data_IF_426191155214
#
_entry.id   IF_426191155214
#
_cell.length_a   1.000
_cell.length_b   1.000
_cell.length_c   1.000
_cell.angle_alpha   90.00
_cell.angle_beta   90.00
_cell.angle_gamma   90.00
#
_symmetry.space_group_name_H-M   'P 1'
#
loop_
_entity.id
_entity.type
_entity.pdbx_description
1 polymer ?
#
# COMPACT_ATOMS: atom_id res chain seq x y z
N UNK A 1 9.36 19.31 -10.82
CA UNK A 1 7.64 19.19 -9.55
C UNK A 1 7.59 17.64 -9.47
N UNK A 2 7.69 17.44 -8.07
CA UNK A 2 7.24 16.18 -7.26
C UNK A 2 5.69 15.47 -8.13
N UNK A 3 5.85 14.33 -8.22
CA UNK A 3 4.43 13.64 -8.81
C UNK A 3 3.37 13.94 -7.60
N UNK A 4 2.01 14.18 -7.85
CA UNK A 4 0.95 14.40 -6.95
C UNK A 4 0.71 12.60 -6.24
N UNK A 5 0.81 13.05 -4.98
CA UNK A 5 0.59 11.76 -4.17
C UNK A 5 -0.39 12.59 -2.93
N UNK A 6 -0.76 11.12 -2.46
CA UNK A 6 -1.85 10.90 -1.75
C UNK A 6 -1.02 9.92 -0.10
N UNK A 7 -1.40 10.78 1.48
CA UNK A 7 -1.29 10.17 2.43
C UNK A 7 -1.98 9.18 2.95
N UNK A 8 -1.73 8.16 2.90
CA UNK A 8 -2.48 7.05 3.01
C UNK A 8 -2.66 7.12 4.93
N UNK A 9 -4.50 6.69 5.42
CA UNK A 9 -4.39 6.85 6.71
C UNK A 9 -3.82 5.64 6.87
N UNK A 10 -3.65 5.84 8.66
CA UNK A 10 -3.36 4.71 9.14
C UNK A 10 -4.70 3.59 9.37
N UNK A 11 -3.99 2.32 9.72
CA UNK A 11 -4.93 1.45 10.26
C UNK A 11 -4.62 1.31 11.07
N UNK A 12 -5.39 -0.08 11.83
CA UNK A 12 -5.38 -1.02 12.80
C UNK A 12 -5.26 -2.32 12.33
N UNK A 13 -4.17 -3.48 12.81
CA UNK A 13 -3.84 -4.62 12.37
C UNK A 13 -4.69 -5.83 13.14
N UNK A 14 -5.28 -6.43 12.31
CA UNK A 14 -5.74 -7.80 13.49
C UNK A 14 -5.01 -9.07 12.93
N UNK A 15 -4.26 -9.68 13.85
CA UNK A 15 -3.74 -11.06 13.49
C UNK A 15 -4.94 -12.52 14.14
N UNK A 16 -5.30 -12.98 12.23
CA UNK A 16 -6.16 -14.16 12.14
C UNK A 16 -5.21 -15.39 13.23
N UNK A 17 -6.00 -16.50 13.40
CA UNK A 17 -5.11 -17.25 13.66
C UNK A 17 -5.03 -18.73 12.49
N UNK A 18 -4.55 -19.17 12.56
CA UNK A 18 -3.97 -20.18 11.52
C UNK A 18 -4.17 -19.71 9.69
N UNK A 19 -3.32 -18.51 9.86
CA UNK A 19 -2.56 -18.41 8.72
C UNK A 19 -2.26 -16.92 8.67
N UNK A 20 -0.79 -16.93 8.07
CA UNK A 20 0.18 -16.13 8.22
C UNK A 20 -0.10 -14.79 7.84
N UNK A 21 -1.28 -14.36 7.32
CA UNK A 21 -1.68 -13.24 6.58
C UNK A 21 -2.33 -12.19 7.84
N UNK A 22 -2.10 -10.86 8.07
CA UNK A 22 -2.25 -9.82 8.71
C UNK A 22 -3.76 -9.40 8.34
N UNK A 23 -4.62 -8.83 8.99
CA UNK A 23 -5.76 -7.81 7.93
C UNK A 23 -5.29 -6.44 8.76
N UNK A 24 -4.78 -5.58 8.17
CA UNK A 24 -4.95 -3.93 8.59
C UNK A 24 -6.34 -3.21 7.93
N UNK A 25 -7.27 -2.89 9.05
CA UNK A 25 -8.32 -2.26 8.58
C UNK A 25 -8.07 -0.68 8.67
N UNK A 26 -8.06 0.20 7.38
CA UNK A 26 -8.25 1.44 7.33
C UNK A 26 -9.39 2.48 7.41
N UNK A 27 -9.67 3.53 7.95
CA UNK A 27 -11.13 3.90 7.58
C UNK A 27 -10.22 5.40 7.03
N UNK A 28 -11.02 5.63 5.89
CA UNK A 28 -11.11 7.09 5.17
C UNK A 28 -11.48 8.40 5.48
N UNK A 29 -10.87 9.31 5.39
CA UNK A 29 -11.54 10.80 5.43
C UNK A 29 -13.18 11.05 5.58
N UNK A 30 -13.74 10.17 5.09
CA UNK A 30 -14.69 10.15 4.85
C UNK A 30 -15.84 9.08 5.24
N UNK A 31 -15.28 8.42 6.53
CA UNK A 31 -15.45 7.47 7.66
C UNK A 31 -15.65 6.02 7.25
N UNK A 32 -15.42 5.52 5.64
CA UNK A 32 -15.73 4.59 5.26
C UNK A 32 -14.40 3.65 5.28
N UNK A 33 -15.04 1.92 5.10
CA UNK A 33 -13.50 1.38 5.86
C UNK A 33 -13.11 0.33 4.63
N UNK A 34 -12.19 0.17 4.57
CA UNK A 34 -11.08 -0.49 3.76
C UNK A 34 -10.74 -1.38 4.82
N UNK A 35 -9.83 -2.44 3.98
CA UNK A 35 -8.58 -3.35 4.33
C UNK A 35 -7.66 -3.61 3.42
N UNK A 36 -6.33 -3.94 3.94
CA UNK A 36 -5.33 -4.81 3.25
C UNK A 36 -5.00 -5.67 4.12
N UNK A 37 -4.36 -6.90 3.35
CA UNK A 37 -4.25 -8.25 3.54
C UNK A 37 -2.66 -8.16 3.54
N UNK A 38 -2.01 -8.02 4.37
CA UNK A 38 -0.19 -8.24 4.57
C UNK A 38 0.61 -9.37 4.98
N UNK A 39 0.77 -9.97 3.74
CA UNK A 39 2.10 -11.46 4.01
C UNK A 39 3.12 -10.90 4.60
N UNK A 40 4.37 -12.19 4.17
CA UNK A 40 5.53 -12.12 4.17
C UNK A 40 6.02 -11.44 3.11
N UNK A 41 5.81 -11.88 1.89
CA UNK A 41 6.29 -11.21 0.55
C UNK A 41 5.51 -10.74 -0.02
N UNK A 42 4.51 -10.09 0.57
CA UNK A 42 3.16 -9.13 -0.32
C UNK A 42 1.97 -8.69 0.36
N UNK A 43 1.86 -7.52 0.22
CA UNK A 43 0.39 -7.18 0.43
C UNK A 43 -0.51 -6.75 -0.63
N UNK A 44 -1.90 -7.27 -0.59
CA UNK A 44 -3.04 -7.09 -0.98
C UNK A 44 -3.85 -6.18 -0.92
N UNK A 45 -4.22 -5.49 -1.55
CA UNK A 45 -5.39 -4.45 -1.60
C UNK A 45 -6.56 -4.40 -2.14
N UNK A 46 -7.93 -5.19 -1.76
CA UNK A 46 -9.14 -5.10 -2.65
C UNK A 46 -9.51 -3.96 -3.48
N UNK A 47 -9.83 -4.14 -4.33
CA UNK A 47 -9.60 -2.60 -5.79
C UNK A 47 -11.20 -1.46 -4.72
N UNK A 48 -10.62 -0.39 -4.74
CA UNK A 48 -11.61 0.83 -4.41
C UNK A 48 -13.04 0.38 -4.50
N UNK A 49 -13.79 -0.39 -5.07
CA UNK A 49 -15.47 -0.82 -5.09
C UNK A 49 -15.49 -1.06 -3.87
N UNK A 50 -14.61 -1.49 -2.70
CA UNK A 50 -14.75 -2.32 -1.82
C UNK A 50 -14.68 -1.64 -0.50
N UNK A 51 -15.31 0.23 -0.82
CA UNK A 51 -15.11 0.86 0.54
C UNK A 51 -16.25 0.97 1.59
N UNK A 52 -16.29 -0.01 2.92
CA UNK A 52 -17.50 -0.41 3.39
C UNK A 52 -17.69 0.71 4.09
N UNK A 53 -19.50 0.76 4.21
CA UNK A 53 -20.07 1.72 5.02
C UNK A 53 -19.68 1.90 6.65
N UNK A 54 -19.40 0.32 7.33
CA UNK A 54 -18.76 0.03 8.65
C UNK A 54 -18.14 -1.08 8.55
N UNK A 55 -17.24 -1.10 9.70
CA UNK A 55 -16.13 -1.74 10.09
C UNK A 55 -16.72 -3.12 10.18
N UNK A 56 -17.80 -3.60 10.92
CA UNK A 56 -18.46 -5.01 10.20
C UNK A 56 -18.78 -5.66 9.47
N UNK A 57 -19.15 -4.60 7.84
CA UNK A 57 -18.85 -4.81 6.65
C UNK A 57 -17.48 -5.06 6.30
N UNK A 58 -16.74 -4.60 6.54
CA UNK A 58 -15.07 -4.76 6.12
C UNK A 58 -14.69 -5.77 6.65
N UNK A 59 -15.10 -6.04 8.10
CA UNK A 59 -14.87 -7.44 8.75
C UNK A 59 -15.20 -8.56 7.63
N UNK A 60 -16.58 -8.53 7.58
CA UNK A 60 -17.09 -9.66 7.03
C UNK A 60 -16.33 -10.05 5.69
N UNK A 61 -16.43 -8.94 4.63
CA UNK A 61 -15.63 -8.60 3.54
C UNK A 61 -13.98 -9.17 3.76
N UNK A 62 -13.18 -8.96 4.41
CA UNK A 62 -11.68 -9.57 5.18
C UNK A 62 -11.97 -11.07 5.05
N UNK A 63 -13.15 -11.59 5.76
CA UNK A 63 -12.84 -13.09 5.69
C UNK A 63 -13.03 -13.45 5.17
N UNK A 64 -13.55 -13.39 4.05
CA UNK A 64 -13.99 -13.98 2.62
C UNK A 64 -12.82 -13.64 1.50
N UNK A 65 -11.56 -12.44 1.60
CA UNK A 65 -10.45 -12.59 1.28
C UNK A 65 -9.55 -13.44 1.85
N UNK A 66 -9.84 -13.27 3.34
CA UNK A 66 -8.45 -14.20 3.89
C UNK A 66 -9.16 -15.58 3.23
N UNK A 67 -9.59 -16.45 3.52
CA UNK A 67 -10.05 -17.59 2.84
C UNK A 67 -9.34 -17.66 1.45
N UNK A 68 -9.71 -16.77 0.35
CA UNK A 68 -9.60 -16.53 -1.19
C UNK A 68 -7.24 -16.53 -0.67
N UNK A 69 -7.15 -15.95 0.18
CA UNK A 69 -5.51 -16.14 0.62
C UNK A 69 -4.83 -17.27 1.08
N UNK A 70 -5.40 -17.97 1.97
CA UNK A 70 -5.66 -19.62 2.68
C UNK A 70 -5.54 -20.26 1.28
N UNK A 71 -6.23 -19.84 0.11
CA UNK A 71 -6.49 -20.92 -0.92
C UNK A 71 -5.34 -20.99 -1.75
N UNK A 72 -4.82 -19.73 -1.77
CA UNK A 72 -3.67 -19.20 -2.96
C UNK A 72 -2.02 -20.03 -2.14
N UNK A 73 -2.41 -19.96 -0.93
CA UNK A 73 -0.94 -20.38 -0.54
C UNK A 73 -1.17 -22.26 -1.01
N UNK A 74 -2.30 -22.45 -0.79
CA UNK A 74 -2.22 -24.11 -0.88
C UNK A 74 -2.10 -24.81 -2.38
N UNK A 75 -2.85 -23.47 -3.37
CA UNK A 75 -3.35 -24.15 -4.78
C UNK A 75 -2.70 -23.42 -5.91
N UNK A 76 -1.28 -22.82 -5.14
CA UNK A 76 -0.31 -22.39 -6.36
C UNK A 76 -1.10 -21.54 -7.79
N UNK A 77 -2.36 -20.92 -6.91
CA UNK A 77 -3.23 -19.81 -7.82
C UNK A 77 -2.42 -18.76 -8.16
N UNK A 78 -1.96 -18.33 -9.18
CA UNK A 78 -1.03 -17.06 -10.09
C UNK A 78 -1.70 -15.79 -10.11
N UNK A 79 -0.84 -15.24 -9.06
CA UNK A 79 -1.04 -13.61 -8.91
C UNK A 79 -2.03 -13.19 -9.67
N UNK A 80 -1.61 -13.54 -11.29
CA UNK A 80 -2.45 -12.47 -12.20
C UNK A 80 -4.02 -12.81 -11.58
N UNK A 81 -4.27 -13.71 -10.92
CA UNK A 81 -6.27 -13.78 -10.40
C UNK A 81 -6.06 -12.19 -9.48
N UNK A 82 -5.63 -12.48 -8.53
CA UNK A 82 -5.18 -11.58 -7.65
C UNK A 82 -5.14 -10.11 -7.73
N UNK A 83 -4.46 -9.65 -8.87
CA UNK A 83 -4.28 -8.45 -10.32
C UNK A 83 -5.57 -8.23 -10.53
N UNK A 84 -5.60 -9.09 -11.09
CA UNK A 84 -7.50 -8.37 -11.41
C UNK A 84 -8.91 -8.21 -10.30
N UNK A 85 -8.51 -8.62 -8.94
CA UNK A 85 -9.64 -7.79 -8.36
C UNK A 85 -8.86 -7.42 -6.96
N UNK A 86 -7.54 -6.65 -7.47
CA UNK A 86 -7.26 -5.90 -6.35
C UNK A 86 -5.64 -5.18 -6.72
N UNK A 87 -5.36 -4.41 -5.77
CA UNK A 87 -3.59 -4.10 -6.00
C UNK A 87 -2.83 -5.06 -5.52
N UNK A 88 -1.98 -5.29 -6.12
CA UNK A 88 -0.29 -6.34 -5.40
C UNK A 88 0.49 -4.96 -4.89
N UNK A 89 0.84 -5.31 -3.93
CA UNK A 89 2.36 -4.37 -3.46
C UNK A 89 3.27 -5.41 -2.92
N UNK A 90 4.19 -4.85 -3.37
CA UNK A 90 5.92 -5.88 -3.35
C UNK A 90 6.75 -4.86 -2.29
N UNK A 91 7.01 -5.60 -0.90
CA UNK A 91 8.45 -4.36 -0.96
C UNK A 91 9.33 -4.36 -1.67
N UNK A 92 9.93 -3.29 -1.74
CA UNK A 92 11.08 -3.31 -2.56
C UNK A 92 12.25 -3.08 -1.26
N UNK A 93 13.59 -2.12 -1.99
CA UNK A 93 14.34 -1.48 -1.01
C UNK A 93 13.86 -0.72 -0.07
N UNK A 94 14.78 -0.63 1.01
CA UNK A 94 15.18 0.61 1.72
C UNK A 94 15.53 1.77 1.13
N UNK A 95 15.08 2.81 0.95
CA UNK A 95 16.03 3.56 0.12
C UNK A 95 16.10 5.29 1.70
N UNK A 96 17.52 5.31 1.51
CA UNK A 96 17.63 5.93 2.81
C UNK A 96 16.65 6.05 3.92
N UNK A 97 15.64 6.45 4.34
CA UNK A 97 14.51 6.16 5.47
C UNK A 97 13.54 5.64 5.18
N UNK A 98 13.46 5.32 3.90
CA UNK A 98 11.81 5.12 3.41
C UNK A 98 11.98 3.97 3.10
N UNK A 99 11.00 2.75 3.56
CA UNK A 99 10.47 1.69 2.48
C UNK A 99 9.98 1.72 1.50
N UNK A 100 10.40 1.43 0.18
CA UNK A 100 9.63 1.68 -1.13
C UNK A 100 8.62 0.32 -1.29
N UNK A 101 7.59 0.28 -2.03
CA UNK A 101 6.83 -0.42 -2.08
C UNK A 101 6.79 -0.15 -3.68
N UNK A 102 6.70 -1.35 -4.75
CA UNK A 102 5.95 -1.53 -5.92
C UNK A 102 4.39 -1.85 -5.98
N UNK A 103 3.47 -1.07 -6.38
CA UNK A 103 2.28 -1.24 -6.85
C UNK A 103 2.02 -1.77 -7.89
N UNK A 104 1.20 -3.11 -7.75
CA UNK A 104 0.81 -3.50 -9.37
C UNK A 104 -0.29 -3.88 -9.31
N UNK A 105 -1.56 -3.33 -10.45
CA UNK A 105 -2.85 -2.86 -10.75
C UNK A 105 -2.66 -3.30 -12.34
N UNK A 106 -2.81 -5.21 -12.43
CA UNK A 106 -3.05 -5.70 -13.79
C UNK A 106 -1.90 -5.24 -14.44
N UNK A 107 -1.92 -4.47 -15.50
CA UNK A 107 -0.73 -3.96 -16.40
C UNK A 107 -0.18 -2.42 -15.78
N UNK A 108 -0.58 -1.94 -14.55
CA UNK A 108 -0.22 -0.85 -14.65
C UNK A 108 0.52 -0.67 -13.07
N UNK A 109 2.01 -0.07 -13.41
CA UNK A 109 2.53 0.06 -11.75
C UNK A 109 2.35 1.43 -11.52
N UNK A 110 2.22 1.67 -10.03
CA UNK A 110 2.47 2.59 -9.06
C UNK A 110 3.39 2.43 -7.98
N UNK A 111 3.67 3.55 -6.92
CA UNK A 111 4.65 3.50 -5.70
C UNK A 111 3.65 3.89 -4.26
N UNK A 112 4.16 3.13 -3.45
CA UNK A 112 4.11 3.63 -1.93
C UNK A 112 5.31 3.43 -1.56
N UNK A 113 5.53 4.77 -0.24
CA UNK A 113 6.27 4.64 0.80
C UNK A 113 6.12 5.21 1.69
N UNK A 114 6.72 4.02 2.72
CA UNK A 114 6.58 4.20 4.16
C UNK A 114 7.64 5.03 4.86
N UNK A 115 7.60 6.44 5.33
CA UNK A 115 8.45 6.47 5.91
C UNK A 115 8.65 6.19 7.96
N UNK A 116 9.92 6.62 8.64
CA UNK A 116 10.20 5.69 9.50
C UNK A 116 9.19 6.56 10.75
N UNK A 117 8.73 7.52 10.73
CA UNK A 117 7.47 8.20 11.10
C UNK A 117 6.02 7.69 10.98
N UNK A 118 5.90 5.83 10.21
CA UNK A 118 4.66 5.74 9.90
C UNK A 118 3.92 6.23 8.75
N UNK A 119 4.25 7.64 8.33
CA UNK A 119 3.99 8.15 7.14
C UNK A 119 3.33 7.37 6.06
N UNK A 120 2.94 7.03 5.16
CA UNK A 120 2.37 6.28 4.03
C UNK A 120 2.33 7.21 2.87
N UNK A 121 2.74 7.34 1.62
CA UNK A 121 2.27 8.19 0.78
C UNK A 121 2.60 6.97 -0.25
N UNK A 122 1.22 7.57 -1.10
CA UNK A 122 0.92 6.68 -2.26
C UNK A 122 1.53 7.82 -3.63
N UNK A 123 1.61 7.15 -4.53
CA UNK A 123 1.76 8.42 -5.76
C UNK A 123 -0.20 8.07 -6.55
N UNK A 124 -0.40 9.12 -6.65
CA UNK A 124 -1.90 9.20 -8.03
C UNK A 124 -1.71 8.92 -8.72
N UNK A 125 -0.79 8.55 -9.28
CA UNK A 125 -0.63 8.30 -10.91
C UNK A 125 0.20 7.09 -11.44
N UNK A 126 0.10 5.99 -12.21
CA UNK A 126 -0.13 4.98 -12.71
C UNK A 126 0.95 4.78 -14.25
N UNK A 127 1.87 3.95 -14.10
CA UNK A 127 2.74 4.00 -15.07
C UNK A 127 2.89 2.60 -16.05
N UNK A 128 3.20 2.45 -17.31
CA UNK A 128 3.26 1.63 -17.83
C UNK A 128 4.69 0.37 -17.34
N UNK A 129 5.44 1.01 -16.67
CA UNK A 129 6.90 0.36 -16.76
C UNK A 129 7.09 0.23 -15.25
N UNK A 130 7.51 -0.64 -14.44
CA UNK A 130 7.85 -0.71 -13.42
C UNK A 130 8.89 0.44 -12.99
N UNK A 131 10.10 0.25 -13.47
CA UNK A 131 11.29 1.02 -13.38
C UNK A 131 11.06 2.63 -13.13
N UNK A 132 9.97 2.92 -14.04
CA UNK A 132 9.23 4.49 -14.41
C UNK A 132 8.72 4.53 -13.28
N UNK A 133 7.79 4.22 -12.46
CA UNK A 133 7.57 3.85 -11.11
C UNK A 133 8.27 3.96 -9.86
N UNK A 134 9.29 3.06 -9.69
CA UNK A 134 10.25 3.14 -8.72
C UNK A 134 11.20 4.44 -8.96
N UNK A 135 11.69 4.62 -9.75
CA UNK A 135 12.51 6.17 -10.30
C UNK A 135 11.74 7.58 -9.78
N UNK A 136 9.80 7.25 -9.89
CA UNK A 136 9.74 8.25 -9.50
C UNK A 136 9.27 8.04 -8.37
N UNK A 137 9.41 7.40 -7.58
CA UNK A 137 9.04 7.33 -5.89
C UNK A 137 10.73 8.29 -5.24
N UNK A 138 12.03 7.51 -6.08
CA UNK A 138 12.85 7.69 -5.68
C UNK A 138 13.35 9.19 -5.50
N UNK A 139 12.78 9.97 -6.72
CA UNK A 139 12.53 11.40 -6.94
C UNK A 139 11.97 11.87 -6.15
N UNK A 140 10.86 11.37 -5.92
CA UNK A 140 9.90 12.28 -4.75
C UNK A 140 10.93 12.03 -3.15
N UNK A 141 11.27 10.63 -2.83
CA UNK A 141 12.25 10.95 -1.71
C UNK A 141 13.23 11.52 -1.59
N UNK A 142 13.73 11.49 -2.74
CA UNK A 142 15.38 12.49 -2.75
C UNK A 142 14.55 14.06 -2.55
N UNK A 143 13.08 14.37 -3.07
CA UNK A 143 12.88 15.82 -2.79
C UNK A 143 12.33 16.28 -1.59
N UNK A 144 11.74 15.29 -1.17
CA UNK A 144 11.36 15.66 0.43
C UNK A 144 12.36 15.82 1.47
N UNK A 145 13.53 15.09 0.93
CA UNK A 145 15.01 15.00 1.98
C UNK A 145 15.36 16.17 1.99
N UNK A 146 15.52 16.89 0.54
CA UNK A 146 16.14 18.17 0.07
C UNK A 146 15.39 18.98 0.80
N UNK A 147 14.06 18.97 0.76
CA UNK A 147 12.89 20.31 1.45
C UNK A 147 13.09 20.26 2.74
N UNK A 148 13.43 19.03 3.71
CA UNK A 148 13.68 18.45 4.99
C UNK A 148 14.81 19.76 5.33
N UNK A 149 15.78 19.17 4.65
CA UNK A 149 17.32 19.94 4.65
C UNK A 149 17.36 21.49 4.41
N UNK A 150 16.64 22.05 3.74
CA UNK A 150 16.57 23.28 3.48
C UNK A 150 15.77 23.97 4.53
N UNK A 151 14.63 23.02 5.14
CA UNK A 151 14.07 23.50 6.19
C UNK A 151 15.04 24.08 7.41
N UNK A 152 15.77 22.57 7.67
CA UNK A 152 16.63 22.94 8.91
C UNK A 152 17.81 23.88 8.60
N UNK A 153 18.47 23.83 7.63
CA UNK A 153 19.35 24.68 7.37
C UNK A 153 19.02 26.25 7.45
N UNK A 154 17.70 27.16 6.77
CA UNK A 154 17.45 28.19 6.58
C UNK A 154 16.41 28.17 7.88
N UNK A 155 15.90 27.77 8.82
CA UNK A 155 14.90 27.65 10.12
C UNK A 155 13.84 28.21 9.65
N UNK A 156 12.82 27.90 8.32
CA UNK A 156 12.19 28.47 8.42
C UNK A 156 10.69 27.52 9.21
N UNK A 157 10.71 28.53 10.46
CA UNK A 157 9.20 28.10 11.14
C UNK A 157 7.88 28.99 10.96
#
# INVERSE_FOLDING_TARGET
MPAPVTIQPQGFSVQYPKTPWLVIFIQDVRGRFRFILSGQDLQFEPRDRYRYPTQDDARRAALCFLELMKRLERSRMRLGILAEVGILKFPQEVYRSYQLWLLIDRTRYSWEVLGADGVCIRAERWYKRPETALNKAKDHIDWENAKDQIRDIIGWV
#
